data_IF_082549865899
#
_entry.id   IF_082549865899
#
_cell.length_a   1.000
_cell.length_b   1.000
_cell.length_c   1.000
_cell.angle_alpha   90.00
_cell.angle_beta   90.00
_cell.angle_gamma   90.00
#
_symmetry.space_group_name_H-M   'P 1'
#
loop_
_entity.id
_entity.type
_entity.pdbx_description
1 polymer ?
#
# COMPACT_ATOMS: atom_id res chain seq x y z
N UNK A 1 15.54 -14.18 -3.80
CA UNK A 1 16.02 -13.50 -2.99
C UNK A 1 15.19 -12.25 -3.29
N UNK A 2 15.61 -11.67 -5.04
CA UNK A 2 15.44 -10.19 -4.81
C UNK A 2 13.60 -9.59 -4.62
N UNK A 3 12.35 -10.46 -4.60
CA UNK A 3 11.45 -10.39 -4.55
C UNK A 3 10.95 -10.10 -2.88
N UNK A 4 11.54 -11.18 -2.49
CA UNK A 4 11.51 -10.93 -1.03
C UNK A 4 12.17 -9.64 0.02
N UNK A 5 13.01 -9.15 -0.64
CA UNK A 5 13.62 -8.08 0.31
C UNK A 5 13.02 -6.72 -0.15
N UNK A 6 12.39 -6.60 -1.66
CA UNK A 6 11.61 -5.47 -1.56
C UNK A 6 10.21 -5.59 -1.14
N UNK A 7 9.33 -7.00 -0.86
CA UNK A 7 8.49 -7.33 -0.65
C UNK A 7 8.27 -6.83 1.66
N UNK A 8 9.67 -7.60 2.05
CA UNK A 8 10.00 -6.98 3.56
C UNK A 8 10.05 -5.29 3.61
N UNK A 9 10.27 -4.58 2.62
CA UNK A 9 11.10 -3.23 2.62
C UNK A 9 9.69 -2.52 2.40
N UNK A 10 8.40 -3.30 1.33
CA UNK A 10 7.38 -1.94 1.04
C UNK A 10 6.36 -2.32 2.54
N UNK A 11 6.61 -3.67 2.76
CA UNK A 11 5.91 -3.92 4.24
C UNK A 11 6.22 -2.86 5.14
N UNK A 12 7.48 -3.12 5.55
CA UNK A 12 8.35 -1.77 6.72
C UNK A 12 7.52 -0.03 6.49
N UNK A 13 7.27 0.12 5.11
CA UNK A 13 6.49 1.23 4.51
C UNK A 13 5.43 1.24 4.73
N UNK A 14 4.61 0.24 4.78
CA UNK A 14 3.35 -0.26 4.89
C UNK A 14 2.95 0.28 6.12
N UNK A 15 3.13 -0.36 7.51
CA UNK A 15 3.36 -0.43 8.74
C UNK A 15 3.69 1.03 9.01
N UNK A 16 4.88 1.49 8.76
CA UNK A 16 4.90 2.76 9.33
C UNK A 16 3.94 3.94 8.77
N UNK A 17 3.32 4.14 7.24
CA UNK A 17 2.63 4.85 7.41
C UNK A 17 1.05 4.59 7.69
N UNK A 18 1.05 3.60 8.07
CA UNK A 18 -0.32 2.64 8.74
C UNK A 18 -0.73 3.57 10.18
N UNK A 19 0.96 3.21 10.87
CA UNK A 19 0.97 3.69 11.95
C UNK A 19 0.98 5.10 12.01
N UNK A 20 1.73 5.44 11.14
CA UNK A 20 1.66 7.82 11.21
C UNK A 20 -0.02 8.18 11.40
N UNK A 21 -0.61 7.24 10.04
CA UNK A 21 -1.41 7.82 9.47
C UNK A 21 -3.55 7.37 10.43
N UNK A 22 -2.99 5.97 10.72
CA UNK A 22 -4.10 5.49 11.25
C UNK A 22 -4.35 5.22 12.77
N UNK A 23 -3.08 5.48 13.02
CA UNK A 23 -2.85 5.33 14.72
C UNK A 23 -2.53 6.76 15.27
N UNK A 24 -1.74 7.61 14.69
CA UNK A 24 -1.20 9.15 15.39
C UNK A 24 -2.62 9.65 14.67
N UNK A 25 -2.82 9.99 13.59
CA UNK A 25 -3.45 10.84 13.45
C UNK A 25 -5.16 10.87 13.60
N UNK A 26 -5.53 9.51 13.46
CA UNK A 26 -7.16 9.04 13.14
C UNK A 26 -7.28 8.18 14.85
N UNK A 27 -6.27 8.01 15.93
CA UNK A 27 -6.21 7.15 16.83
C UNK A 27 -7.12 5.68 17.20
N UNK A 28 -6.76 5.05 15.63
CA UNK A 28 -7.61 3.60 15.75
C UNK A 28 -6.98 2.56 16.20
N UNK A 29 -7.13 1.39 16.06
CA UNK A 29 -7.28 0.11 17.01
C UNK A 29 -5.68 -0.11 16.58
N UNK A 30 -5.09 -0.07 17.29
CA UNK A 30 -3.28 -0.71 16.76
C UNK A 30 -3.08 -2.04 16.36
N UNK A 31 -4.07 -3.36 16.25
CA UNK A 31 -4.46 -4.49 16.47
C UNK A 31 -5.13 -4.32 14.68
N UNK A 32 -6.22 -3.24 14.54
CA UNK A 32 -6.27 -2.93 12.80
C UNK A 32 -5.38 -2.24 12.43
N UNK A 33 -4.47 -1.55 12.10
CA UNK A 33 -3.77 -0.80 11.97
C UNK A 33 -2.07 -1.63 11.54
N UNK A 34 -2.01 -2.88 12.37
CA UNK A 34 -1.13 -3.96 11.63
C UNK A 34 -1.65 -4.72 10.79
N UNK A 35 -3.24 -4.94 10.58
CA UNK A 35 -3.43 -6.28 9.92
C UNK A 35 -3.58 -5.33 8.73
N UNK A 36 -4.40 -3.80 8.54
CA UNK A 36 -4.24 -2.98 7.74
C UNK A 36 -3.25 -3.06 6.74
N UNK A 37 -2.37 -3.03 7.17
CA UNK A 37 -0.87 -2.76 6.61
C UNK A 37 -0.35 -3.94 6.15
N UNK A 38 -0.54 -5.69 6.51
CA UNK A 38 -0.35 -6.49 5.84
C UNK A 38 -0.86 -7.09 4.86
N UNK A 39 -2.03 -7.00 4.91
CA UNK A 39 -3.71 -7.08 4.20
C UNK A 39 -2.87 -6.60 2.86
N UNK A 40 -3.10 -5.31 3.10
CA UNK A 40 -2.63 -3.75 1.93
C UNK A 40 -1.46 -4.33 1.03
N UNK A 41 -0.45 -4.74 1.75
CA UNK A 41 1.01 -5.24 1.16
C UNK A 41 0.82 -6.23 0.52
N UNK A 42 0.29 -7.16 1.12
CA UNK A 42 0.04 -8.55 -0.03
C UNK A 42 -0.70 -8.18 -1.01
N UNK A 43 -2.10 -7.07 -1.21
CA UNK A 43 -2.81 -7.23 -2.54
C UNK A 43 -2.41 -6.10 -3.60
N UNK A 44 -2.08 -5.30 -2.69
CA UNK A 44 -0.62 -4.07 -4.06
C UNK A 44 0.32 -4.89 -4.51
N UNK A 45 1.09 -5.37 -3.94
CA UNK A 45 2.06 -6.36 -4.60
C UNK A 45 1.70 -7.27 -5.63
N UNK A 46 0.31 -8.38 -4.94
CA UNK A 46 -0.22 -8.78 -6.51
C UNK A 46 -0.47 -7.82 -7.10
N UNK A 47 -1.22 -7.17 -7.06
CA UNK A 47 -2.44 -6.72 -8.33
C UNK A 47 -1.58 -5.34 -9.25
N UNK A 48 -1.14 -4.64 -8.05
CA UNK A 48 -0.36 -3.75 -8.63
C UNK A 48 1.37 -4.26 -9.26
N UNK A 49 2.50 -4.61 -8.02
CA UNK A 49 3.60 -4.54 -8.99
C UNK A 49 3.56 -5.84 -9.93
N UNK A 50 2.70 -7.11 -9.42
CA UNK A 50 2.86 -8.31 -10.64
C UNK A 50 2.39 -7.97 -11.48
N UNK A 51 0.92 -7.47 -11.90
CA UNK A 51 0.58 -7.26 -12.78
C UNK A 51 0.30 -5.78 -13.75
N UNK A 52 0.15 -5.10 -12.64
CA UNK A 52 -0.32 -3.29 -13.31
C UNK A 52 1.03 -2.96 -13.83
N UNK A 53 2.22 -3.10 -12.91
CA UNK A 53 2.93 -2.32 -12.85
C UNK A 53 3.75 -3.30 -14.21
N UNK A 54 3.99 -4.48 -15.13
CA UNK A 54 4.44 -5.13 -15.84
C UNK A 54 3.61 -4.40 -17.12
N UNK A 55 2.52 -4.08 -17.21
CA UNK A 55 1.72 -3.52 -18.03
C UNK A 55 1.28 -2.44 -18.54
N UNK A 56 1.11 -1.65 -17.47
CA UNK A 56 0.50 -0.16 -17.35
C UNK A 56 1.51 0.86 -17.11
N UNK A 57 2.64 0.49 -16.80
CA UNK A 57 3.85 1.26 -16.38
C UNK A 57 3.72 1.73 -14.77
N UNK A 58 4.11 2.91 -14.07
CA UNK A 58 4.60 3.32 -12.76
C UNK A 58 3.35 4.12 -12.72
N UNK A 59 3.22 4.70 -13.38
CA UNK A 59 1.92 5.92 -13.24
C UNK A 59 0.46 5.19 -12.90
N UNK A 60 -0.02 4.34 -13.89
CA UNK A 60 -1.01 3.25 -13.52
C UNK A 60 -0.96 2.36 -12.57
N UNK A 61 0.25 1.57 -12.13
CA UNK A 61 0.19 1.05 -11.06
C UNK A 61 0.14 1.87 -9.59
N UNK A 62 0.70 3.03 -9.77
CA UNK A 62 0.37 4.16 -8.58
C UNK A 62 -0.84 4.16 -8.01
N UNK A 63 -1.58 4.37 -9.56
CA UNK A 63 -3.24 4.68 -9.13
C UNK A 63 -3.87 3.50 -8.32
N UNK A 64 -3.56 2.34 -9.47
CA UNK A 64 -4.70 1.23 -8.95
C UNK A 64 -4.01 0.73 -7.46
N UNK A 65 -2.77 1.00 -6.96
CA UNK A 65 -2.14 0.68 -5.44
C UNK A 65 -2.75 1.61 -5.05
N UNK A 66 -3.09 2.87 -4.39
CA UNK A 66 -3.59 3.76 -4.09
C UNK A 66 -5.12 3.09 -4.19
N UNK A 67 -5.75 3.38 -5.08
CA UNK A 67 -7.45 2.33 -5.34
C UNK A 67 -7.61 1.66 -4.05
N UNK A 68 -6.35 0.82 -4.75
CA UNK A 68 -6.78 -0.19 -3.94
C UNK A 68 -6.35 -0.67 -1.92
N UNK A 69 -5.04 0.39 -1.99
CA UNK A 69 -5.31 1.03 -0.50
C UNK A 69 -6.58 1.23 0.00
N UNK A 70 -7.14 2.04 -0.51
CA UNK A 70 -8.42 2.92 -0.11
C UNK A 70 -9.71 1.80 0.13
N UNK A 71 -9.57 1.17 -0.72
CA UNK A 71 -10.61 -0.06 -0.58
C UNK A 71 -10.55 -1.05 0.54
N UNK A 72 -9.08 -1.37 0.37
CA UNK A 72 -8.91 -2.36 1.37
C UNK A 72 -9.14 -1.84 3.18
N UNK A 73 -8.30 -0.51 3.10
CA UNK A 73 -8.55 0.07 4.22
C UNK A 73 -9.81 0.03 5.19
N UNK A 74 -10.74 0.48 4.16
CA UNK A 74 -11.71 1.02 4.05
C UNK A 74 -12.47 -0.18 4.67
N UNK A 75 -12.82 -1.13 3.72
CA UNK A 75 -13.63 -2.48 4.23
C UNK A 75 -13.04 -3.02 5.24
N UNK A 76 -11.24 -3.37 5.67
CA UNK A 76 -11.31 -4.07 7.20
C UNK A 76 -11.56 -2.82 7.99
N UNK A 77 -11.10 -1.90 7.84
CA UNK A 77 -11.53 -0.81 8.98
C UNK A 77 -12.73 -0.75 9.51
N UNK A 78 -13.36 -0.45 8.67
CA UNK A 78 -15.35 -0.06 8.85
C UNK A 78 -15.86 -1.51 9.65
N UNK A 79 -15.37 -3.03 9.64
CA UNK A 79 -15.32 -3.98 10.27
C UNK A 79 -14.84 -4.52 11.36
N UNK A 80 -14.10 -3.52 11.69
CA UNK A 80 -13.81 -3.67 13.01
C UNK A 80 -14.06 -2.50 13.84
N UNK A 81 -14.72 -1.70 13.32
CA UNK A 81 -14.66 -0.32 14.22
C UNK A 81 -16.26 0.29 13.75
N UNK A 82 -16.97 1.45 14.74
CA UNK A 82 -18.10 2.34 14.53
C UNK A 82 -17.40 3.37 13.77
N UNK A 83 -16.47 3.79 13.75
CA UNK A 83 -15.91 5.13 13.32
C UNK A 83 -15.99 5.23 12.09
N UNK A 84 -16.35 6.79 11.79
CA UNK A 84 -16.01 6.90 10.30
C UNK A 84 -14.71 7.00 9.53
N UNK A 85 -14.36 5.32 8.92
CA UNK A 85 -13.18 5.90 8.46
C UNK A 85 -12.90 5.87 7.17
N UNK A 86 -13.62 7.13 6.32
CA UNK A 86 -13.73 6.92 5.40
C UNK A 86 -12.58 8.02 4.80
N UNK A 87 -12.54 8.72 5.62
CA UNK A 87 -11.46 10.09 5.72
C UNK A 87 -10.44 9.39 5.98
N UNK A 88 -10.09 8.47 7.22
CA UNK A 88 -8.68 7.79 7.57
C UNK A 88 -8.11 6.67 6.15
N UNK A 89 -9.23 6.14 5.55
CA UNK A 89 -8.99 4.81 4.85
C UNK A 89 -8.30 6.45 3.08
N UNK A 90 -8.76 6.88 3.08
CA UNK A 90 -8.14 7.99 2.23
C UNK A 90 -7.21 8.85 1.91
N UNK A 91 -6.71 9.12 3.39
CA UNK A 91 -5.89 9.89 3.68
C UNK A 91 -4.57 8.83 3.64
N UNK A 92 -4.80 7.97 4.16
CA UNK A 92 -3.61 6.71 4.18
C UNK A 92 -3.54 6.00 2.62
N UNK A 93 -4.26 6.38 1.69
CA UNK A 93 -4.38 5.62 0.61
C UNK A 93 -3.75 6.79 -0.56
N UNK A 94 -3.90 7.68 0.00
CA UNK A 94 -2.64 9.01 -0.75
C UNK A 94 -1.43 9.08 -0.24
N UNK A 95 -1.05 8.36 1.20
CA UNK A 95 0.37 8.36 1.46
C UNK A 95 0.81 7.31 1.06
N UNK A 96 -0.15 6.60 1.03
CA UNK A 96 0.92 5.16 0.03
C UNK A 96 1.17 5.25 -1.37
N UNK A 97 -0.10 5.70 -2.02
CA UNK A 97 0.52 6.21 -3.42
C UNK A 97 1.56 6.98 -3.36
N UNK A 98 1.77 7.86 -2.91
CA UNK A 98 3.09 8.93 -2.96
C UNK A 98 4.56 7.78 -2.48
N UNK A 99 4.26 7.08 -1.45
CA UNK A 99 5.49 6.24 -1.27
C UNK A 99 5.42 5.03 -2.49
N UNK A 100 4.40 4.44 -2.85
CA UNK A 100 4.52 3.74 -4.04
C UNK A 100 5.39 4.22 -5.31
N UNK A 101 4.60 5.44 -5.55
CA UNK A 101 5.41 5.99 -6.64
C UNK A 101 6.90 5.97 -6.89
N UNK A 102 7.56 6.13 -5.52
CA UNK A 102 8.88 6.09 -5.50
C UNK A 102 9.40 5.06 -5.56
N UNK A 103 8.89 4.27 -4.93
CA UNK A 103 9.21 3.27 -4.34
C UNK A 103 9.05 1.61 -6.13
N UNK A 104 8.21 2.01 -6.97
CA UNK A 104 8.57 1.32 -8.10
C UNK A 104 9.75 2.14 -9.36
N UNK A 105 10.02 3.58 -8.82
CA UNK A 105 11.08 3.93 -9.45
C UNK A 105 12.24 3.29 -8.91
N UNK A 106 12.26 3.01 -7.62
CA UNK A 106 13.52 2.22 -6.91
C UNK A 106 13.79 0.95 -7.59
N UNK A 107 12.61 0.04 -7.67
CA UNK A 107 12.56 -1.19 -7.76
C UNK A 107 13.01 -1.51 -9.25
N UNK A 108 12.92 -0.54 -10.58
CA UNK A 108 13.29 -0.36 -12.11
C UNK A 108 14.70 -0.04 -11.79
N UNK A 109 14.93 0.81 -11.16
CA UNK A 109 15.97 1.50 -11.05
C UNK A 109 16.99 0.08 -10.79
N UNK A 110 17.21 -0.43 -9.72
CA UNK A 110 17.96 -1.59 -9.17
C UNK A 110 17.48 -3.09 -9.37
N UNK A 111 16.75 -3.07 -10.73
CA UNK A 111 17.05 -4.71 -11.58
C UNK A 111 15.78 -5.27 -10.93
N UNK A 112 14.83 -5.04 -10.39
CA UNK A 112 14.13 -5.81 -9.06
C UNK A 112 12.42 -6.26 -10.44
N UNK A 113 12.42 -5.34 -10.94
CA UNK A 113 11.22 -5.89 -12.04
C UNK A 113 11.54 -5.57 -13.68
N UNK A 114 11.36 -6.46 -14.49
CA UNK A 114 11.87 -5.60 -16.08
C UNK A 114 10.48 -4.89 -16.68
N UNK A 115 10.48 -3.97 -16.85
CA UNK A 115 9.51 -3.18 -17.77
C UNK A 115 9.20 -3.87 -19.22
N UNK A 116 8.48 -4.46 -19.27
CA UNK A 116 8.26 -5.48 -21.11
C UNK A 116 8.06 -4.08 -21.98
N UNK A 117 8.84 -3.55 -22.27
CA UNK A 117 9.35 -3.11 -23.79
C UNK A 117 7.95 -3.23 -24.69
#
# INVERSE_FOLDING_TARGET
MKHLKALALKLAALIVLSFIVLYIIFELPFNGIFVTAVITTVVIYVIGDLVVLKSGGNFVATLVDAGTTFAVSRIYLASITDEEVIVASFVFAVAVGLFESLFHYWLLSNGFIEERS
#
